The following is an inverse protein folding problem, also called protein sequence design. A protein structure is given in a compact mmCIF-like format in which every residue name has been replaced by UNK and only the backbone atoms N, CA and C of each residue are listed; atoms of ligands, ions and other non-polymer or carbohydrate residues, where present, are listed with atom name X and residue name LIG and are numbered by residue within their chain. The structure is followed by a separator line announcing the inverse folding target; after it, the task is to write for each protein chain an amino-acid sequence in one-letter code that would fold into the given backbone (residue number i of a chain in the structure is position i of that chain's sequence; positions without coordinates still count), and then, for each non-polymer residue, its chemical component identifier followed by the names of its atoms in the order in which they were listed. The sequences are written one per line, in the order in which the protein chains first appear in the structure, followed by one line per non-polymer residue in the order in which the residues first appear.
data_IF_109378787423
#
_entry.id   IF_109378787423
#
_cell.length_a   1.000
_cell.length_b   1.000
_cell.length_c   1.000
_cell.angle_alpha   90.00
_cell.angle_beta   90.00
_cell.angle_gamma   90.00
#
_symmetry.space_group_name_H-M   'P 1'
#
loop_
_entity.id
_entity.type
_entity.pdbx_description
1 polymer ?
#
# COMPACT_ATOMS: atom_id res chain seq x y z
N UNK A 1 5.83 -21.80 -5.44
CA UNK A 1 5.70 -19.55 -5.33
C UNK A 1 5.19 -18.76 -4.52
N UNK A 2 6.24 -18.14 -3.90
CA UNK A 2 5.34 -17.17 -3.07
C UNK A 2 5.38 -15.85 -3.48
N UNK A 3 4.03 -15.40 -3.19
CA UNK A 3 4.06 -13.90 -3.74
C UNK A 3 3.45 -13.09 -2.35
N UNK A 4 3.95 -11.41 -2.70
CA UNK A 4 3.72 -10.73 -1.88
C UNK A 4 2.05 -9.87 -1.94
N UNK A 5 1.45 -9.83 -1.34
CA UNK A 5 0.04 -8.31 -1.29
C UNK A 5 1.23 -7.10 -1.87
N UNK A 6 0.55 -6.44 -3.08
CA UNK A 6 0.81 -5.48 -3.73
C UNK A 6 -0.33 -4.36 -4.10
N UNK A 7 -0.16 -3.32 -3.48
CA UNK A 7 -0.86 -2.07 -3.98
C UNK A 7 -0.09 -1.35 -5.25
N UNK A 8 0.70 -0.79 -4.71
CA UNK A 8 1.59 -0.24 -5.96
C UNK A 8 2.96 -0.26 -5.55
N UNK A 9 4.01 -0.22 -6.81
CA UNK A 9 5.59 0.35 -6.58
C UNK A 9 5.45 1.53 -7.03
N UNK A 10 7.05 1.90 -6.97
CA UNK A 10 6.97 3.63 -6.59
C UNK A 10 7.97 3.56 -7.80
N UNK A 11 8.30 4.71 -8.39
CA UNK A 11 8.99 5.29 -9.54
C UNK A 11 10.65 5.77 -8.68
N UNK A 12 11.77 5.13 -9.39
CA UNK A 12 13.09 5.30 -8.54
C UNK A 12 13.33 6.33 -7.33
N UNK A 13 12.99 7.23 -8.49
CA UNK A 13 12.92 8.85 -6.85
C UNK A 13 12.41 9.15 -5.43
N UNK A 14 11.32 8.39 -5.34
CA UNK A 14 10.60 8.95 -4.64
C UNK A 14 10.62 9.34 -3.17
N UNK A 15 12.00 8.45 -3.04
CA UNK A 15 12.87 8.70 -1.32
C UNK A 15 13.34 9.48 -1.41
N UNK A 16 14.66 10.09 -2.56
CA UNK A 16 14.85 10.87 -2.63
C UNK A 16 14.30 12.54 -2.19
N UNK A 17 13.58 12.79 -3.16
CA UNK A 17 12.70 13.80 -2.91
C UNK A 17 11.75 14.12 -2.05
N UNK A 18 11.61 12.80 -0.74
CA UNK A 18 10.88 12.41 0.49
C UNK A 18 11.83 13.40 1.63
N UNK A 19 13.32 12.83 1.13
CA UNK A 19 14.58 13.28 2.05
C UNK A 19 14.48 14.89 2.04
N UNK A 20 14.87 15.22 0.74
CA UNK A 20 14.83 16.88 0.31
C UNK A 20 13.64 17.48 0.81
N UNK A 21 12.75 16.63 0.69
CA UNK A 21 11.58 17.63 0.97
C UNK A 21 11.13 17.54 2.60
N UNK A 22 12.09 16.88 3.18
CA UNK A 22 12.02 17.05 4.57
C UNK A 22 13.22 18.25 5.17
N UNK A 23 14.35 18.49 4.29
CA UNK A 23 15.09 19.28 4.66
C UNK A 23 16.40 18.90 4.86
N UNK A 24 16.97 17.55 4.68
CA UNK A 24 18.04 16.69 4.36
C UNK A 24 18.94 17.12 3.35
N UNK A 25 20.28 17.37 3.22
CA UNK A 25 20.79 17.08 2.30
C UNK A 25 20.91 15.55 1.76
N UNK A 26 21.16 15.57 0.63
CA UNK A 26 21.19 14.26 0.32
C UNK A 26 23.06 13.31 0.59
N UNK A 27 23.43 14.03 0.37
CA UNK A 27 25.03 14.04 0.54
C UNK A 27 25.58 13.76 1.91
N UNK A 28 24.32 13.98 2.75
CA UNK A 28 24.44 13.67 4.45
C UNK A 28 23.85 12.33 4.55
N UNK A 29 23.15 11.72 3.90
CA UNK A 29 22.59 10.54 3.87
C UNK A 29 23.60 9.66 3.10
N UNK A 30 23.60 8.18 4.43
CA UNK A 30 24.30 7.25 4.20
C UNK A 30 23.05 5.82 4.53
N UNK A 31 21.72 5.78 4.40
CA UNK A 31 21.02 4.74 4.46
C UNK A 31 19.46 5.72 4.05
N UNK A 32 18.42 5.27 3.67
CA UNK A 32 17.11 5.20 3.76
C UNK A 32 16.32 3.94 3.80
N UNK A 33 15.75 3.61 4.86
CA UNK A 33 14.92 2.76 5.20
C UNK A 33 12.88 3.42 5.12
N UNK A 34 12.81 2.22 3.81
CA UNK A 34 11.38 2.40 3.46
C UNK A 34 10.63 2.38 4.65
N UNK A 35 10.54 1.62 5.65
CA UNK A 35 10.10 0.89 6.97
C UNK A 35 10.61 0.73 7.77
N UNK A 36 11.72 1.55 8.34
CA UNK A 36 12.19 1.22 9.81
C UNK A 36 11.54 1.62 10.83
N UNK A 37 12.19 1.60 11.95
CA UNK A 37 11.76 1.64 13.36
C UNK A 37 10.71 0.53 13.87
N UNK A 38 10.89 -0.65 13.30
CA UNK A 38 9.77 -1.95 13.81
C UNK A 38 8.57 -1.89 12.78
N UNK A 39 7.28 -2.78 13.46
CA UNK A 39 6.05 -2.29 12.79
C UNK A 39 5.56 -1.27 13.95
N UNK A 40 4.55 -0.83 12.65
CA UNK A 40 4.47 -0.74 11.37
C UNK A 40 5.39 0.07 10.25
N UNK A 41 5.87 0.88 11.23
CA UNK A 41 7.68 1.14 10.51
C UNK A 41 7.08 3.09 10.56
N UNK A 42 8.08 3.57 9.72
CA UNK A 42 7.64 4.79 9.01
C UNK A 42 9.22 4.62 8.01
N UNK A 43 9.46 5.84 6.99
CA UNK A 43 10.72 6.47 6.87
C UNK A 43 11.42 6.79 7.77
N UNK A 44 12.93 6.07 7.66
CA UNK A 44 14.09 6.54 8.47
C UNK A 44 15.02 6.90 7.41
N UNK A 45 16.05 8.06 8.08
CA UNK A 45 17.46 8.67 7.40
C UNK A 45 18.30 8.35 8.49
N UNK A 46 18.94 7.37 7.70
CA UNK A 46 20.29 7.18 8.89
C UNK A 46 21.39 8.19 7.80
N UNK A 47 21.90 9.41 8.65
CA UNK A 47 22.79 10.21 8.42
C UNK A 47 24.16 9.46 8.64
N UNK A 48 25.22 10.17 7.65
CA UNK A 48 26.57 9.51 7.48
C UNK A 48 27.27 9.67 9.22
N UNK A 49 26.87 10.61 9.73
CA UNK A 49 27.37 10.77 11.11
C UNK A 49 26.52 9.55 12.23
N UNK A 50 26.14 8.87 11.70
CA UNK A 50 25.20 8.17 12.77
C UNK A 50 23.41 8.35 13.48
N UNK A 51 23.24 9.92 13.30
CA UNK A 51 21.90 9.82 13.23
C UNK A 51 21.19 9.40 12.33
N UNK A 52 20.24 8.67 13.37
CA UNK A 52 18.59 8.72 12.24
C UNK A 52 17.48 9.49 12.41
N UNK A 53 16.54 9.68 11.12
CA UNK A 53 15.61 10.74 11.14
C UNK A 53 14.38 9.92 10.88
N UNK A 54 13.29 10.15 11.57
CA UNK A 54 11.92 9.85 10.76
C UNK A 54 11.07 10.80 10.35
N UNK A 55 11.02 10.44 9.13
CA UNK A 55 10.48 11.69 7.92
C UNK A 55 8.81 12.34 8.42
N UNK A 56 8.81 11.30 9.81
CA UNK A 56 6.76 11.30 9.77
C UNK A 56 6.31 10.91 10.80
N UNK A 57 6.69 11.33 11.98
CA UNK A 57 6.59 10.70 13.75
C UNK A 57 4.99 10.41 13.46
N UNK A 58 3.93 11.68 13.15
CA UNK A 58 2.67 11.80 14.03
C UNK A 58 1.72 11.20 12.61
N UNK A 59 2.32 10.42 11.91
CA UNK A 59 1.51 10.07 10.23
C UNK A 59 1.71 8.48 10.23
N UNK A 60 0.75 7.65 10.13
CA UNK A 60 0.68 6.86 9.78
C UNK A 60 1.29 6.29 8.43
N UNK A 61 2.83 5.35 8.25
CA UNK A 61 3.26 4.87 7.39
C UNK A 61 2.06 4.51 5.99
N UNK A 62 1.30 3.69 6.44
CA UNK A 62 0.44 3.48 5.29
C UNK A 62 -0.69 4.62 4.54
N UNK A 63 -0.88 5.89 5.59
CA UNK A 63 -1.50 7.12 4.91
C UNK A 63 -0.49 8.22 4.02
N UNK A 64 0.77 7.71 4.61
CA UNK A 64 2.10 8.36 3.63
C UNK A 64 2.44 7.80 2.52
N UNK A 65 2.24 6.61 2.38
CA UNK A 65 2.47 5.80 1.28
C UNK A 65 1.44 5.63 0.45
N UNK A 66 0.09 6.10 0.88
CA UNK A 66 -1.18 6.20 -0.04
C UNK A 66 -1.22 8.10 -0.50
N UNK A 67 -0.16 8.80 -0.14
CA UNK A 67 0.24 9.55 -0.86
C UNK A 67 0.93 9.47 -1.93
N UNK A 68 2.59 8.78 -1.50
CA UNK A 68 3.38 8.49 -1.80
C UNK A 68 2.91 7.76 -3.52
N UNK A 69 2.02 6.79 -3.84
CA UNK A 69 1.82 6.10 -4.62
C UNK A 69 1.02 6.93 -5.60
N UNK A 70 0.51 8.00 -5.21
CA UNK A 70 -0.15 8.97 -6.23
C UNK A 70 0.45 9.93 -6.41
N UNK A 71 1.99 10.45 -6.01
CA UNK A 71 3.22 10.86 -6.90
C UNK A 71 3.78 10.39 -7.65
N UNK A 72 4.03 9.44 -7.14
CA UNK A 72 5.21 8.20 -7.68
C UNK A 72 4.98 6.98 -8.41
N UNK A 73 4.04 6.24 -8.24
CA UNK A 73 3.01 5.15 -8.79
C UNK A 73 3.23 5.13 -10.21
N UNK A 74 3.86 4.29 -10.70
CA UNK A 74 3.73 4.01 -12.29
C UNK A 74 2.33 3.48 -12.69
N UNK A 75 2.44 3.91 -14.25
CA UNK A 75 1.00 3.85 -14.95
C UNK A 75 1.09 2.44 -14.89
N UNK A 76 2.18 1.53 -15.25
CA UNK A 76 1.47 0.15 -14.78
C UNK A 76 1.29 -0.62 -14.20
N UNK A 77 1.44 0.24 -12.56
CA UNK A 77 0.36 -0.35 -11.80
C UNK A 77 -0.89 0.18 -11.34
N UNK A 78 -1.34 1.09 -12.59
CA UNK A 78 -2.88 1.16 -12.71
C UNK A 78 -3.78 0.60 -13.59
N UNK A 79 -2.81 -0.27 -14.79
CA UNK A 79 -3.37 -1.45 -15.16
C UNK A 79 -3.41 -3.05 -14.43
N UNK A 80 -2.99 -2.52 -13.38
CA UNK A 80 -2.56 -4.16 -12.65
C UNK A 80 -3.98 -4.15 -12.24
N UNK A 81 -4.56 -5.57 -12.30
CA UNK A 81 -5.84 -6.59 -11.92
C UNK A 81 -5.60 -6.98 -10.47
N UNK A 82 -4.06 -7.32 -10.39
CA UNK A 82 -4.00 -7.95 -9.01
C UNK A 82 -3.51 -7.79 -8.02
N UNK A 83 -4.03 -7.61 -6.81
CA UNK A 83 -3.52 -6.94 -5.78
C UNK A 83 -2.81 -7.93 -4.60
N UNK A 84 -3.37 -9.19 -4.81
CA UNK A 84 -3.10 -10.57 -3.65
C UNK A 84 -2.56 -11.23 -4.30
N UNK A 85 -1.57 -11.40 -5.16
CA UNK A 85 -1.17 -12.48 -5.84
C UNK A 85 -1.76 -13.42 -5.82
N UNK A 86 -3.13 -13.37 -6.97
CA UNK A 86 -3.61 -14.33 -6.50
C UNK A 86 -3.71 -16.07 -7.25
N UNK A 87 -2.31 -15.80 -8.12
CA UNK A 87 -1.50 -17.21 -8.99
C UNK A 87 -0.38 -17.59 -8.42
N UNK A 88 -0.04 -17.41 -7.13
CA UNK A 88 0.82 -17.54 -6.02
C UNK A 88 0.19 -19.01 -5.06
N UNK A 89 1.32 -20.14 -4.90
CA UNK A 89 0.53 -21.15 -3.66
C UNK A 89 0.74 -20.68 -2.51
N UNK A 90 1.59 -19.58 -2.12
CA UNK A 90 1.18 -18.95 -0.61
C UNK A 90 1.12 -17.44 -1.13
N UNK A 91 0.22 -16.08 -0.64
CA UNK A 91 0.34 -15.01 -0.86
C UNK A 91 0.26 -14.36 0.49
N UNK A 92 1.43 -13.25 0.72
CA UNK A 92 1.26 -13.03 2.12
C UNK A 92 1.57 -11.10 2.50
N UNK A 93 0.54 -10.60 3.24
CA UNK A 93 0.50 -9.27 3.64
C UNK A 93 0.71 -9.22 5.06
N UNK A 94 0.49 -7.79 5.50
CA UNK A 94 0.13 -7.51 6.88
C UNK A 94 -0.80 -8.17 7.25
N UNK A 95 -1.09 -8.39 8.74
CA UNK A 95 -2.00 -8.53 9.53
C UNK A 95 -2.39 -7.54 10.26
N UNK A 96 -2.84 -6.26 10.14
CA UNK A 96 -3.74 -4.79 11.01
C UNK A 96 -4.73 -5.46 12.22
N UNK A 97 -4.30 -5.26 13.07
CA UNK A 97 -5.38 -6.15 14.15
C UNK A 97 -6.41 -5.28 14.02
N UNK A 98 -6.77 -3.65 14.06
CA UNK A 98 -7.72 -2.94 13.68
C UNK A 98 -8.69 -3.52 12.91
N UNK A 99 -8.44 -4.17 11.86
CA UNK A 99 -9.73 -4.69 10.79
C UNK A 99 -10.44 -5.90 11.25
N UNK A 100 -10.16 -6.29 12.38
CA UNK A 100 -10.95 -7.64 13.40
C UNK A 100 -11.52 -6.83 14.98
N UNK A 101 -12.09 -8.18 15.87
CA UNK A 101 -12.42 -7.99 16.81
C UNK A 101 -11.16 -8.33 17.69
N UNK A 102 -11.52 -7.91 18.77
CA UNK A 102 -10.55 -7.94 20.55
C UNK A 102 -9.59 -9.57 20.27
N UNK A 103 -10.49 -10.28 19.84
CA UNK A 103 -9.81 -11.56 19.85
C UNK A 103 -8.95 -12.45 18.89
N UNK A 104 -9.19 -11.27 18.14
CA UNK A 104 -8.02 -11.60 17.07
C UNK A 104 -6.72 -10.61 16.83
N UNK A 105 -7.33 -9.14 17.17
CA UNK A 105 -6.58 -8.05 17.59
C UNK A 105 -4.91 -8.50 18.20
N UNK A 106 -5.30 -9.81 18.88
CA UNK A 106 -4.05 -10.22 19.87
C UNK A 106 -2.93 -10.48 18.51
N UNK A 107 -2.72 -10.54 17.16
CA UNK A 107 -2.52 -11.52 16.06
C UNK A 107 -1.46 -10.22 15.50
N UNK A 108 -1.38 -8.64 15.88
CA UNK A 108 -0.99 -7.80 15.30
C UNK A 108 0.67 -8.28 15.01
N UNK A 109 1.31 -7.86 14.32
CA UNK A 109 2.56 -8.05 13.81
C UNK A 109 2.59 -9.69 13.00
N UNK A 110 1.43 -10.06 12.90
CA UNK A 110 1.68 -11.39 12.44
C UNK A 110 1.60 -11.21 10.85
N UNK A 111 2.21 -11.93 9.69
CA UNK A 111 1.70 -12.06 8.48
C UNK A 111 0.48 -12.83 8.18
N UNK A 112 -0.47 -11.74 7.32
CA UNK A 112 -1.88 -12.86 6.98
C UNK A 112 -1.40 -13.52 5.44
N UNK A 113 -1.62 -15.17 5.48
CA UNK A 113 -0.98 -15.82 4.72
C UNK A 113 -2.61 -16.31 3.72
N UNK A 114 -2.16 -16.16 2.62
CA UNK A 114 -3.48 -16.43 1.53
C UNK A 114 -3.21 -18.33 1.19
N UNK A 115 -3.50 -19.10 1.31
CA UNK A 115 -3.04 -20.43 0.90
C UNK A 115 -4.32 -20.78 -1.07
N UNK A 116 -3.41 -21.15 -1.14
CA UNK A 116 -4.66 -21.00 -2.93
C UNK A 116 -4.56 -22.71 -3.46
N UNK A 117 -3.15 -23.35 -3.47
CA UNK A 117 -2.98 -24.01 -4.14
C UNK A 117 -2.35 -25.43 -3.10
N UNK A 118 -2.56 -27.01 -4.14
CA UNK A 118 -1.91 -28.08 -3.36
C UNK A 118 -0.54 -28.32 -3.06
N UNK A 119 -0.12 -27.68 -3.29
CA UNK A 119 1.64 -26.94 -3.80
C UNK A 119 1.83 -26.08 -2.19
N UNK A 120 0.91 -25.22 -1.95
CA UNK A 120 0.73 -24.22 -0.82
C UNK A 120 0.36 -24.75 0.57
N UNK A 121 -0.80 -25.89 0.46
CA UNK A 121 -1.17 -26.58 1.40
C UNK A 121 0.19 -27.14 1.67
N UNK A 122 0.63 -28.40 1.28
CA UNK A 122 2.06 -29.19 1.81
C UNK A 122 2.66 -28.21 2.48
N UNK A 123 3.44 -26.99 1.50
CA UNK A 123 3.74 -26.15 2.43
C UNK A 123 3.78 -25.85 3.82
N UNK A 124 2.41 -25.76 4.35
CA UNK A 124 2.03 -24.82 5.56
C UNK A 124 1.77 -26.18 6.05
N UNK A 125 1.28 -27.39 5.84
CA UNK A 125 2.02 -28.67 6.91
C UNK A 125 3.09 -28.73 7.17
N UNK A 126 4.17 -28.45 6.36
CA UNK A 126 5.54 -28.83 6.72
C UNK A 126 5.83 -27.30 7.97
N UNK A 127 5.49 -26.68 7.37
CA UNK A 127 5.64 -25.23 8.37
C UNK A 127 5.31 -25.57 10.17
N UNK A 128 3.70 -25.97 10.19
CA UNK A 128 3.10 -26.56 10.99
C UNK A 128 3.93 -27.74 12.05
N UNK A 129 4.69 -28.74 11.48
CA UNK A 129 5.11 -30.19 11.85
C UNK A 129 6.40 -29.70 12.61
N UNK A 130 7.33 -28.35 11.40
CA UNK A 130 8.92 -27.97 12.28
C UNK A 130 8.52 -27.45 13.40
N UNK A 131 7.57 -26.99 13.54
CA UNK A 131 7.53 -26.06 15.24
C UNK A 131 8.09 -25.05 15.12
N UNK A 132 8.46 -23.96 14.08
CA UNK A 132 9.20 -22.64 13.56
C UNK A 132 8.63 -21.76 13.94
N UNK A 133 7.15 -21.86 13.49
CA UNK A 133 6.59 -20.89 13.15
C UNK A 133 5.14 -21.17 14.24
N UNK A 134 4.93 -19.83 14.67
CA UNK A 134 3.55 -20.02 15.54
C UNK A 134 1.95 -19.96 14.40
N UNK A 135 1.36 -20.44 13.71
CA UNK A 135 0.49 -20.26 13.03
C UNK A 135 -0.90 -20.16 13.70
N UNK A 136 -1.76 -19.39 13.10
CA UNK A 136 -2.89 -19.30 13.93
C UNK A 136 -4.11 -19.03 12.68
N UNK A 137 -5.23 -19.88 12.69
CA UNK A 137 -6.11 -20.44 11.50
C UNK A 137 -7.19 -18.89 11.60
N UNK A 138 -6.71 -18.22 10.67
CA UNK A 138 -7.77 -17.27 10.64
C UNK A 138 -9.21 -17.64 9.89
N UNK A 139 -10.66 -17.88 10.45
CA UNK A 139 -11.84 -18.15 9.68
C UNK A 139 -12.28 -17.32 8.71
N UNK A 140 -12.56 -18.03 7.61
CA UNK A 140 -12.61 -17.09 6.32
C UNK A 140 -14.14 -16.02 6.26
N UNK A 141 -15.27 -16.38 7.19
CA UNK A 141 -15.82 -15.28 7.53
C UNK A 141 -15.45 -14.34 8.49
N UNK A 142 -13.81 -13.96 8.23
CA UNK A 142 -13.62 -12.77 9.20
C UNK A 142 -12.16 -12.26 8.33
N UNK A 143 -12.19 -12.13 7.18
CA UNK A 143 -11.31 -11.71 6.08
C UNK A 143 -10.67 -10.50 6.62
N UNK A 144 -9.73 -9.48 6.27
CA UNK A 144 -9.67 -8.02 6.42
C UNK A 144 -10.60 -7.59 5.54
N UNK A 145 -11.28 -6.80 6.01
CA UNK A 145 -12.39 -6.27 4.89
C UNK A 145 -11.41 -5.05 4.32
N UNK A 146 -10.37 -4.45 4.70
CA UNK A 146 -9.46 -3.32 4.41
C UNK A 146 -8.66 -3.97 3.06
N UNK A 147 -8.02 -4.74 3.43
CA UNK A 147 -7.61 -5.86 2.34
C UNK A 147 -8.27 -6.23 1.21
N UNK A 148 -9.56 -6.98 0.82
CA UNK A 148 -10.20 -7.09 0.29
C UNK A 148 -10.71 -5.38 -0.64
N UNK A 149 -10.87 -4.48 0.23
CA UNK A 149 -11.42 -2.98 -0.26
C UNK A 149 -10.16 -2.60 -0.93
N UNK A 150 -8.95 -2.38 -0.32
CA UNK A 150 -7.89 -2.53 -1.31
C UNK A 150 -7.59 -3.15 -2.26
N UNK A 151 -7.90 -4.59 -2.47
CA UNK A 151 -7.76 -5.41 -4.19
C UNK A 151 -9.01 -4.66 -4.75
N UNK A 152 -9.68 -5.17 -4.90
CA UNK A 152 -11.29 -4.08 -4.99
C UNK A 152 -10.98 -2.37 -5.58
N UNK A 153 -10.45 -2.13 -4.90
CA UNK A 153 -10.17 -0.27 -5.22
C UNK A 153 -9.32 -0.61 -6.33
N UNK A 154 -7.68 -1.44 -6.15
CA UNK A 154 -6.74 -1.43 -7.12
C UNK A 154 -7.80 -2.06 -8.70
N UNK A 155 -8.55 -3.61 -8.91
CA UNK A 155 -8.92 -3.85 -9.97
C UNK A 155 -10.24 -2.98 -10.41
N UNK A 156 -10.67 -2.13 -9.78
CA UNK A 156 -11.89 -0.53 -10.31
C UNK A 156 -10.66 0.10 -11.10
N UNK A 157 -10.11 0.63 -10.41
CA UNK A 157 -8.89 1.49 -11.27
C UNK A 157 -8.68 0.58 -12.94
N UNK A 158 -7.58 -0.73 -11.90
CA UNK A 158 -7.05 -1.35 -13.19
C UNK A 158 -8.38 -1.46 -14.69
N UNK A 159 -9.72 -2.11 -14.39
CA UNK A 159 -10.64 -1.74 -15.15
C UNK A 159 -10.66 -0.35 -15.81
N UNK A 160 -10.58 0.65 -15.37
CA UNK A 160 -10.64 1.78 -15.44
C UNK A 160 -9.58 2.32 -17.15
N UNK A 161 -8.62 1.88 -16.42
CA UNK A 161 -7.13 1.98 -16.87
C UNK A 161 -7.12 1.48 -18.39
N UNK A 162 -7.43 -0.03 -18.16
CA UNK A 162 -7.67 -0.88 -19.64
C UNK A 162 -8.69 -0.26 -20.44
N UNK A 163 -9.61 -0.13 -20.02
CA UNK A 163 -10.69 0.95 -21.11
C UNK A 163 -10.79 1.90 -21.80
N UNK A 164 -9.68 2.41 -20.93
CA UNK A 164 -8.96 4.16 -21.48
C UNK A 164 -7.83 3.87 -22.46
N UNK A 165 -7.64 2.82 -22.17
CA UNK A 165 -6.28 2.07 -23.07
C UNK A 165 -6.95 1.34 -24.40
N UNK A 166 -7.75 0.86 -24.74
CA UNK A 166 -8.58 0.48 -25.29
C UNK A 166 -8.85 1.27 -26.37
N UNK A 167 -9.38 2.24 -25.72
CA UNK A 167 -10.16 3.33 -26.88
C UNK A 167 -9.65 3.88 -26.98
N UNK A 168 -8.10 4.61 -26.59
CA UNK A 168 -6.90 5.26 -27.19
C UNK A 168 -6.08 4.09 -28.19
N UNK A 169 -6.23 3.02 -28.10
CA UNK A 169 -5.14 2.03 -28.59
C UNK A 169 -3.98 1.99 -27.97
N UNK A 170 -3.77 2.47 -26.89
CA UNK A 170 -2.78 2.58 -25.96
C UNK A 170 -2.13 0.54 -26.16
N UNK A 171 -0.69 0.67 -25.42
CA UNK A 171 -0.86 -0.73 -25.10
C UNK A 171 -0.94 -0.79 -23.74
N UNK A 172 -1.67 -2.34 -23.56
CA UNK A 172 -2.41 -2.55 -22.32
C UNK A 172 -1.89 -4.21 -22.09
N UNK A 173 -1.77 -4.66 -20.62
CA UNK A 173 -1.21 -6.29 -20.41
C UNK A 173 -3.11 -6.83 -21.04
N UNK A 174 -2.69 -8.23 -21.65
CA UNK A 174 -3.55 -9.33 -22.12
C UNK A 174 -4.02 -9.63 -20.83
N UNK A 175 -4.97 -9.84 -19.79
CA UNK A 175 -5.60 -10.50 -18.99
C UNK A 175 -6.82 -12.14 -19.18
N UNK A 176 -6.72 -11.98 -20.83
CA UNK A 176 -7.47 -13.03 -21.28
C UNK A 176 -8.85 -13.38 -20.58
N UNK A 177 -9.19 -12.24 -20.15
CA UNK A 177 -10.56 -12.42 -19.84
C UNK A 177 -11.26 -11.28 -19.99
N UNK A 178 -12.44 -11.13 -19.46
CA UNK A 178 -13.50 -9.73 -20.06
C UNK A 178 -13.47 -8.90 -18.98
N UNK A 179 -12.60 -7.68 -18.99
CA UNK A 179 -12.85 -6.26 -18.11
C UNK A 179 -14.10 -5.77 -17.90
N UNK A 180 -14.15 -6.02 -16.58
CA UNK A 180 -15.72 -5.35 -16.49
C UNK A 180 -15.97 -4.33 -16.51
N UNK A 181 -17.13 -4.17 -17.34
CA UNK A 181 -17.26 -2.28 -17.53
C UNK A 181 -17.19 -1.30 -16.42
N UNK A 182 -16.58 -0.43 -16.21
CA UNK A 182 -16.43 0.31 -14.78
C UNK A 182 -17.58 1.50 -14.58
N UNK A 183 -17.92 1.89 -13.82
CA UNK A 183 -18.97 2.72 -13.45
C UNK A 183 -18.77 3.94 -14.00
N UNK A 184 -19.52 5.37 -13.75
CA UNK A 184 -19.29 6.56 -13.63
C UNK A 184 -18.85 7.21 -12.18
N UNK A 185 -18.96 6.07 -10.92
CA UNK A 185 -18.35 6.22 -9.80
C UNK A 185 -16.53 5.72 -9.99
N UNK A 186 -16.84 4.52 -10.44
CA UNK A 186 -15.19 4.37 -10.65
C UNK A 186 -14.30 5.31 -11.34
N UNK A 187 -14.76 5.53 -12.64
CA UNK A 187 -13.95 6.83 -13.24
C UNK A 187 -14.25 7.98 -12.75
N UNK A 188 -14.82 8.88 -12.06
CA UNK A 188 -14.98 9.99 -10.89
C UNK A 188 -13.56 9.64 -10.15
N UNK A 189 -13.65 8.01 -8.94
CA UNK A 189 -12.66 8.09 -8.19
C UNK A 189 -11.33 8.10 -8.67
N UNK A 190 -10.83 7.20 -10.22
CA UNK A 190 -9.75 7.48 -10.97
C UNK A 190 -9.36 8.56 -11.36
N UNK A 191 -10.18 9.25 -11.64
CA UNK A 191 -9.71 10.77 -12.47
C UNK A 191 -8.88 11.62 -10.92
N UNK A 192 -9.78 11.51 -9.73
CA UNK A 192 -9.10 12.22 -8.39
C UNK A 192 -7.96 11.45 -7.84
N UNK A 193 -7.83 10.52 -7.90
CA UNK A 193 -6.44 9.61 -8.01
C UNK A 193 -5.66 9.79 -9.09
N UNK A 194 -5.46 10.01 -10.05
CA UNK A 194 -4.98 10.26 -11.14
C UNK A 194 -4.28 11.51 -11.02
N UNK A 195 -5.34 12.89 -10.18
CA UNK A 195 -4.53 13.99 -10.58
C UNK A 195 -3.43 14.66 -9.92
N UNK A 196 -3.32 14.14 -9.45
CA UNK A 196 -1.03 14.58 -8.90
C UNK A 196 -0.29 13.38 -9.74
N UNK A 197 -0.64 12.70 -10.43
CA UNK A 197 -0.12 11.76 -11.52
C UNK A 197 0.04 12.67 -12.86
N UNK A 198 -1.10 13.51 -12.80
CA UNK A 198 -0.44 14.27 -14.18
C UNK A 198 0.17 15.43 -14.19
N UNK A 199 0.39 15.75 -12.71
CA UNK A 199 1.27 17.07 -12.12
C UNK A 199 2.29 16.26 -12.08
N UNK A 200 3.24 16.22 -13.21
CA UNK A 200 4.84 15.37 -13.31
C UNK A 200 5.60 16.40 -12.58
N UNK A 201 5.37 16.87 -12.43
CA UNK A 201 6.99 17.99 -11.79
C UNK A 201 7.51 17.88 -10.54
N UNK A 202 8.90 17.76 -10.34
CA UNK A 202 9.28 17.28 -8.96
C UNK A 202 9.10 18.35 -8.29
N UNK A 203 9.27 19.93 -8.86
CA UNK A 203 8.56 21.32 -7.57
C UNK A 203 7.18 20.82 -6.81
N UNK A 204 6.09 20.24 -7.94
CA UNK A 204 4.85 20.18 -6.80
C UNK A 204 4.77 18.96 -5.83
N UNK A 205 5.52 17.98 -6.47
CA UNK A 205 5.90 17.09 -6.02
C UNK A 205 6.60 16.82 -4.29
N UNK A 206 7.73 17.39 -4.63
CA UNK A 206 8.05 18.36 -3.31
C UNK A 206 7.60 19.32 -2.12
N UNK A 207 6.76 20.26 -2.84
CA UNK A 207 5.90 20.91 -2.18
C UNK A 207 4.63 20.18 -1.81
N UNK A 208 3.78 19.02 -2.08
CA UNK A 208 3.33 17.77 -1.32
C UNK A 208 3.94 17.64 -0.22
N UNK A 209 4.60 16.70 -0.30
CA UNK A 209 5.74 16.16 0.31
C UNK A 209 6.29 17.30 1.68
N UNK A 210 6.98 18.40 1.24
CA UNK A 210 7.00 19.37 2.43
C UNK A 210 5.83 19.74 3.40
N UNK A 211 4.35 19.66 2.60
CA UNK A 211 3.10 20.30 3.20
C UNK A 211 3.14 18.63 4.23
N UNK A 212 3.20 17.26 3.57
CA UNK A 212 2.94 15.90 4.67
C UNK A 212 3.77 15.84 5.68
N UNK A 213 4.97 16.48 5.51
CA UNK A 213 5.84 16.04 6.68
C UNK A 213 5.56 17.70 7.60
N UNK A 214 5.12 18.78 7.28
CA UNK A 214 5.08 20.32 7.82
C UNK A 214 3.82 19.61 9.24
N UNK A 215 3.55 20.54 10.24
CA UNK A 215 3.10 20.15 11.31
C UNK A 215 1.44 20.71 10.68
N UNK A 216 1.46 21.11 9.37
CA UNK A 216 -0.24 21.20 8.89
C UNK A 216 -0.81 19.96 8.28
N UNK A 217 0.52 18.59 7.75
CA UNK A 217 0.10 17.65 7.28
C UNK A 217 -0.42 16.59 8.38
N UNK A 218 0.40 17.18 9.32
CA UNK A 218 0.02 16.69 10.74
C UNK A 218 -1.45 17.06 11.25
N UNK A 219 -1.75 18.49 11.56
CA UNK A 219 -3.39 18.74 11.47
C UNK A 219 -4.68 18.40 10.38
N UNK A 220 -4.09 18.14 9.19
CA UNK A 220 -4.76 17.74 8.59
C UNK A 220 -5.01 15.62 8.86
N UNK A 221 -3.90 15.15 8.91
CA UNK A 221 -4.24 13.98 9.28
C UNK A 221 -5.19 13.81 10.74
N UNK A 222 -4.84 14.83 11.17
CA UNK A 222 -5.82 14.31 12.80
C UNK A 222 -6.99 14.55 12.26
N UNK A 223 -7.92 15.67 11.54
CA UNK A 223 -8.72 16.01 10.95
C UNK A 223 -9.62 14.76 10.16
N UNK A 224 -8.55 14.34 9.38
CA UNK A 224 -9.09 12.80 8.61
C UNK A 224 -9.14 11.95 9.26
N UNK A 225 -8.05 11.38 10.18
CA UNK A 225 -8.59 10.39 11.25
C UNK A 225 -9.75 10.77 11.87
N UNK A 226 -9.93 11.70 12.52
CA UNK A 226 -11.76 11.91 13.40
C UNK A 226 -12.69 11.50 12.35
N UNK A 227 -12.31 12.19 11.14
CA UNK A 227 -13.90 12.19 10.19
C UNK A 227 -13.99 10.78 10.08
N UNK A 228 -12.61 9.70 9.39
CA UNK A 228 -13.09 8.11 9.48
C UNK A 228 -13.40 7.42 10.56
N UNK A 229 -12.83 7.63 11.83
CA UNK A 229 -13.58 7.22 13.34
C UNK A 229 -15.16 7.94 13.18
N UNK A 230 -15.63 8.50 12.38
CA UNK A 230 -16.86 8.99 12.70
C UNK A 230 -17.84 8.76 11.42
N UNK A 231 -17.44 7.94 10.51
CA UNK A 231 -18.14 7.81 9.30
C UNK A 231 -17.70 6.69 8.54
N UNK A 232 -16.90 6.18 8.79
CA UNK A 232 -16.06 4.77 8.73
C UNK A 232 -15.93 3.24 9.55
N UNK A 233 -17.35 3.02 10.11
CA UNK A 233 -17.40 1.61 10.56
C UNK A 233 -16.15 0.56 9.70
N UNK A 234 -15.55 -0.02 10.74
CA UNK A 234 -14.33 -0.96 10.11
C UNK A 234 -14.90 -1.98 10.22
N UNK A 235 -16.09 -1.85 11.79
CA UNK A 235 -16.51 -3.04 12.21
C UNK A 235 -17.62 -3.59 11.62
N UNK A 236 -18.41 -2.64 11.26
CA UNK A 236 -19.97 -2.98 10.73
C UNK A 236 -19.52 -3.95 9.24
#
# INVERSE_FOLDING_TARGET
MLGLYCHCTMEVNGHEEAIEAFGIPLDDVAAFQFRGGGWPGGFFVIKKDGTEVRLHEKILIKDVMNVMFRLYGPRRCQLCVDALCEYADLSFGDFWAFDFAKDLAVHERCTLISQRTAAGRQLMEDIMESGQFVVHTLPHSRNSKRILKMAAGKKSRAHVGLHHAARKGLPAPAYHYAIPQPTARDVRKVFFFSLFQRIKSPVFRKLVLKLLFSPLGVLAYKVNSARKSLFIDYHA
#
